data_IF_965652641175
#
_entry.id   IF_965652641175
#
_cell.length_a   1.000
_cell.length_b   1.000
_cell.length_c   1.000
_cell.angle_alpha   90.00
_cell.angle_beta   90.00
_cell.angle_gamma   90.00
#
_symmetry.space_group_name_H-M   'P 1'
#
loop_
_entity.id
_entity.type
_entity.pdbx_description
1 polymer ?
#
# COMPACT_ATOMS: atom_id res chain seq x y z
N UNK A 1 26.71 -13.75 13.91
CA UNK A 1 25.99 -13.28 14.20
C UNK A 1 24.74 -13.60 15.42
N UNK A 2 24.52 -12.24 16.27
CA UNK A 2 23.64 -13.21 17.81
C UNK A 2 22.55 -13.38 17.48
N UNK A 3 21.95 -14.74 16.63
CA UNK A 3 20.22 -14.99 16.70
C UNK A 3 19.12 -14.85 18.23
N UNK A 4 19.49 -14.70 19.40
CA UNK A 4 18.81 -14.29 20.72
C UNK A 4 18.89 -12.69 20.29
N UNK A 5 19.89 -12.00 20.19
CA UNK A 5 19.83 -10.22 20.01
C UNK A 5 18.97 -9.65 19.04
N UNK A 6 19.05 -10.47 17.94
CA UNK A 6 17.81 -10.51 16.88
C UNK A 6 16.25 -10.31 16.97
N UNK A 7 16.16 -11.51 17.87
CA UNK A 7 14.94 -12.06 18.27
C UNK A 7 14.17 -11.42 18.99
N UNK A 8 14.82 -10.48 19.90
CA UNK A 8 14.21 -9.70 20.88
C UNK A 8 14.54 -8.27 20.80
N UNK A 9 15.36 -7.80 19.30
CA UNK A 9 14.74 -6.95 18.94
C UNK A 9 13.70 -6.56 17.91
N UNK A 10 13.78 -7.86 17.32
CA UNK A 10 12.00 -8.03 16.06
C UNK A 10 10.74 -8.60 17.01
N UNK A 11 10.82 -8.93 18.53
CA UNK A 11 10.05 -9.47 18.88
C UNK A 11 9.07 -8.68 19.37
N UNK A 12 8.99 -7.11 19.17
CA UNK A 12 8.15 -6.26 19.98
C UNK A 12 7.44 -5.85 18.92
N UNK A 13 7.96 -5.88 17.38
CA UNK A 13 7.31 -5.51 16.12
C UNK A 13 6.19 -6.81 15.66
N UNK A 14 7.04 -8.04 15.71
CA UNK A 14 6.26 -9.51 15.73
C UNK A 14 5.15 -8.96 16.09
N UNK A 15 4.91 -8.88 17.64
CA UNK A 15 3.62 -8.54 18.50
C UNK A 15 2.81 -7.59 17.96
N UNK A 16 2.97 -6.72 17.23
CA UNK A 16 2.32 -5.44 17.01
C UNK A 16 1.70 -6.21 15.76
N UNK A 17 2.30 -7.00 15.03
CA UNK A 17 1.52 -7.38 13.68
C UNK A 17 0.57 -8.82 13.88
N UNK A 18 0.80 -9.46 15.03
CA UNK A 18 -0.14 -10.49 15.45
C UNK A 18 -1.51 -9.57 16.24
N UNK A 19 -1.22 -8.94 16.94
CA UNK A 19 -2.58 -7.41 17.32
C UNK A 19 -3.20 -7.00 16.54
N UNK A 20 -2.42 -6.33 15.22
CA UNK A 20 -3.33 -6.10 14.17
C UNK A 20 -4.24 -6.90 13.59
N UNK A 21 -3.77 -8.36 13.13
CA UNK A 21 -4.66 -9.29 12.96
C UNK A 21 -5.41 -10.06 13.66
N UNK A 22 -5.33 -9.45 15.06
CA UNK A 22 -6.30 -10.02 16.23
C UNK A 22 -7.21 -8.60 16.30
N UNK A 23 -6.98 -7.41 16.38
CA UNK A 23 -8.09 -6.29 16.02
C UNK A 23 -8.56 -6.18 14.91
N UNK A 24 -7.95 -6.35 13.42
CA UNK A 24 -8.78 -6.56 12.34
C UNK A 24 -10.06 -7.70 12.08
N UNK A 25 -9.27 -8.63 12.83
CA UNK A 25 -10.15 -9.88 12.23
C UNK A 25 -11.72 -9.64 13.47
N UNK A 26 -11.09 -9.46 14.37
CA UNK A 26 -12.50 -9.00 16.12
C UNK A 26 -13.35 -7.84 15.60
N UNK A 27 -12.94 -6.90 15.15
CA UNK A 27 -14.24 -5.90 14.52
C UNK A 27 -15.05 -6.39 13.28
N UNK A 28 -14.54 -7.69 12.50
CA UNK A 28 -14.92 -8.25 11.31
C UNK A 28 -15.89 -9.28 11.87
N UNK A 29 -15.85 -9.96 12.99
CA UNK A 29 -16.13 -11.34 12.93
C UNK A 29 -17.63 -11.42 13.48
N UNK A 30 -18.32 -10.10 13.72
CA UNK A 30 -19.72 -10.22 13.27
C UNK A 30 -20.43 -10.99 12.07
N UNK A 31 -19.96 -9.47 11.08
CA UNK A 31 -19.93 -9.81 9.71
C UNK A 31 -19.31 -11.23 8.80
N UNK A 32 -18.61 -11.98 9.30
CA UNK A 32 -18.28 -13.14 9.28
C UNK A 32 -19.07 -13.77 9.40
N UNK A 33 -19.41 -14.04 10.81
CA UNK A 33 -20.32 -15.24 11.31
C UNK A 33 -21.45 -15.06 10.46
N UNK A 34 -21.86 -14.14 9.93
CA UNK A 34 -23.29 -13.78 9.23
C UNK A 34 -23.47 -14.29 7.82
N UNK A 35 -21.81 -14.36 7.22
CA UNK A 35 -21.51 -14.65 6.03
C UNK A 35 -21.81 -13.47 4.94
N UNK A 36 -21.80 -12.50 5.84
CA UNK A 36 -21.91 -10.90 4.83
C UNK A 36 -20.68 -10.69 3.67
N UNK A 37 -20.77 -10.27 2.87
CA UNK A 37 -19.69 -9.95 2.40
C UNK A 37 -19.75 -8.50 1.93
N UNK A 38 -18.45 -7.79 1.44
CA UNK A 38 -18.57 -6.78 1.23
C UNK A 38 -19.18 -6.58 -0.26
N UNK A 39 -20.72 -5.46 0.12
CA UNK A 39 -20.73 -5.63 -1.49
C UNK A 39 -21.18 -4.24 -1.59
N UNK A 40 -20.88 -3.06 -1.69
CA UNK A 40 -20.47 -2.06 -2.16
C UNK A 40 -21.12 -1.56 -3.99
N UNK A 41 -21.61 -0.02 -4.08
CA UNK A 41 -22.52 -0.21 -4.88
C UNK A 41 -21.52 -0.19 -6.23
N UNK A 42 -20.06 0.49 -6.30
CA UNK A 42 -18.94 0.38 -7.00
C UNK A 42 -18.21 -0.67 -7.29
N UNK A 43 -18.37 -1.40 -6.11
CA UNK A 43 -17.77 -2.86 -6.79
C UNK A 43 -19.23 -3.52 -7.56
N UNK A 44 -20.33 -3.67 -7.62
CA UNK A 44 -21.55 -4.15 -8.19
C UNK A 44 -21.12 -3.75 -9.73
N UNK A 45 -20.92 -2.12 -9.85
CA UNK A 45 -20.89 -1.70 -11.14
C UNK A 45 -19.50 -2.12 -11.46
N UNK A 46 -18.26 -2.27 -10.76
CA UNK A 46 -17.22 -2.84 -11.61
C UNK A 46 -17.58 -4.09 -11.89
N UNK A 47 -18.19 -5.35 -11.49
CA UNK A 47 -18.20 -6.18 -12.15
C UNK A 47 -19.45 -6.18 -13.25
N UNK A 48 -20.35 -5.41 -13.21
CA UNK A 48 -20.82 -5.19 -14.55
C UNK A 48 -19.67 -4.64 -15.58
N UNK A 49 -18.99 -3.70 -15.62
CA UNK A 49 -18.08 -3.19 -16.73
C UNK A 49 -17.29 -4.15 -16.74
N UNK A 50 -16.74 -5.15 -15.89
CA UNK A 50 -15.49 -6.45 -16.82
C UNK A 50 -16.35 -7.58 -17.01
N UNK A 51 -17.95 -7.50 -17.39
CA UNK A 51 -18.41 -8.83 -17.87
C UNK A 51 -18.23 -9.01 -19.43
N UNK A 52 -17.92 -8.04 -20.14
CA UNK A 52 -17.27 -8.35 -21.50
C UNK A 52 -16.01 -8.84 -22.01
N UNK A 53 -15.45 -8.56 -20.81
CA UNK A 53 -13.82 -9.26 -20.68
C UNK A 53 -13.32 -10.46 -20.08
N UNK A 54 -14.53 -10.84 -19.50
CA UNK A 54 -14.83 -12.09 -18.52
C UNK A 54 -15.59 -13.08 -19.65
N UNK A 55 -16.54 -12.88 -20.29
CA UNK A 55 -17.02 -13.06 -21.39
C UNK A 55 -16.24 -13.30 -22.27
N UNK A 56 -15.18 -12.43 -23.09
CA UNK A 56 -13.86 -12.74 -23.78
C UNK A 56 -13.04 -14.25 -23.26
N UNK A 57 -12.63 -14.07 -21.90
CA UNK A 57 -11.89 -14.96 -21.65
C UNK A 57 -12.36 -16.02 -20.99
N UNK A 58 -13.14 -16.35 -21.49
CA UNK A 58 -14.04 -17.56 -21.81
C UNK A 58 -14.40 -17.86 -22.72
N UNK A 59 -14.67 -17.74 -23.89
CA UNK A 59 -14.58 -17.75 -25.18
C UNK A 59 -12.93 -18.18 -25.98
N UNK A 60 -11.91 -17.78 -25.45
CA UNK A 60 -10.58 -17.58 -25.95
C UNK A 60 -9.19 -18.15 -24.85
N UNK A 61 -9.71 -19.12 -24.41
CA UNK A 61 -8.72 -19.69 -23.75
C UNK A 61 -8.16 -19.66 -22.34
N UNK A 62 -8.72 -18.35 -22.17
CA UNK A 62 -7.93 -17.60 -20.68
C UNK A 62 -7.66 -16.33 -21.24
N UNK A 63 -7.28 -16.12 -22.67
CA UNK A 63 -6.63 -14.26 -22.92
C UNK A 63 -7.02 -13.56 -22.65
N UNK A 64 -6.71 -12.30 -22.19
CA UNK A 64 -7.17 -11.17 -21.72
C UNK A 64 -7.71 -10.24 -22.60
N UNK A 65 -8.74 -9.56 -22.85
CA UNK A 65 -8.80 -8.00 -24.03
C UNK A 65 -8.16 -7.03 -23.15
N UNK A 66 -7.14 -6.60 -23.69
CA UNK A 66 -6.77 -4.96 -23.79
C UNK A 66 -7.97 -3.88 -23.94
N UNK A 67 -9.08 -4.03 -24.58
CA UNK A 67 -9.58 -3.07 -24.59
C UNK A 67 -11.66 -3.74 -24.93
N UNK A 68 -12.34 -3.25 -24.32
CA UNK A 68 -13.68 -3.08 -23.97
C UNK A 68 -14.36 -2.03 -25.11
N UNK A 69 -15.33 -2.63 -25.54
CA UNK A 69 -16.67 -1.96 -26.47
C UNK A 69 -17.84 -1.31 -25.15
N UNK A 70 -17.14 -1.94 -24.16
CA UNK A 70 -18.89 -1.62 -23.02
C UNK A 70 -19.33 -0.47 -23.11
N UNK A 71 -18.66 0.40 -22.74
CA UNK A 71 -18.25 2.17 -22.34
C UNK A 71 -17.42 2.75 -23.38
N UNK A 72 -18.31 4.16 -23.06
CA UNK A 72 -17.86 5.13 -23.91
C UNK A 72 -17.39 4.85 -25.64
N UNK A 73 -18.26 3.72 -26.22
CA UNK A 73 -18.03 3.55 -27.91
C UNK A 73 -15.83 2.59 -27.90
N UNK A 74 -15.64 2.25 -26.70
CA UNK A 74 -14.26 1.75 -26.63
C UNK A 74 -13.38 2.30 -25.47
N UNK A 75 -13.29 1.40 -25.02
CA UNK A 75 -11.99 1.91 -24.30
C UNK A 75 -10.97 1.35 -23.95
N UNK A 76 -9.81 1.32 -22.98
CA UNK A 76 -8.42 0.49 -22.45
C UNK A 76 -8.92 -0.20 -21.22
N UNK A 77 -8.82 -1.27 -21.06
CA UNK A 77 -9.43 -2.03 -19.76
C UNK A 77 -8.88 -2.35 -18.83
N UNK A 78 -7.69 -1.26 -18.99
CA UNK A 78 -6.82 -0.93 -17.41
C UNK A 78 -7.90 0.42 -17.06
N UNK A 79 -8.78 0.69 -17.76
CA UNK A 79 -9.39 2.56 -17.29
C UNK A 79 -10.67 1.96 -16.26
N UNK A 80 -10.73 0.09 -16.87
CA UNK A 80 -12.68 -0.27 -16.20
C UNK A 80 -11.76 -0.85 -15.42
N UNK A 81 -12.36 -2.08 -15.47
CA UNK A 81 -12.59 -3.38 -14.18
C UNK A 81 -11.49 -4.37 -14.88
N UNK A 82 -9.87 -3.96 -14.87
CA UNK A 82 -8.96 -5.12 -15.97
C UNK A 82 -8.99 -7.05 -15.01
N UNK A 83 -9.35 -7.60 -15.99
CA UNK A 83 -9.13 -8.96 -15.28
C UNK A 83 -7.81 -10.07 -15.25
N UNK A 84 -7.01 -8.76 -15.24
CA UNK A 84 -5.58 -9.41 -15.23
C UNK A 84 -4.55 -8.30 -14.14
N UNK A 85 -3.39 -8.85 -13.50
CA UNK A 85 -2.79 -7.85 -12.88
C UNK A 85 -1.97 -7.21 -13.44
N UNK A 86 -1.19 -5.89 -13.43
CA UNK A 86 -0.06 -5.59 -14.18
C UNK A 86 1.40 -6.31 -14.11
N UNK A 87 1.20 -7.01 -12.71
CA UNK A 87 2.18 -8.15 -12.05
C UNK A 87 1.69 -8.92 -11.28
N UNK A 88 1.96 -10.62 -11.89
CA UNK A 88 1.51 -11.35 -11.18
C UNK A 88 2.28 -11.47 -9.79
N UNK A 89 4.22 -10.85 -10.09
CA UNK A 89 4.87 -11.67 -9.50
C UNK A 89 4.44 -10.38 -7.82
N UNK A 90 4.57 -9.62 -8.10
CA UNK A 90 3.83 -8.68 -7.57
C UNK A 90 2.67 -8.36 -6.70
N UNK A 91 1.94 -9.40 -7.69
CA UNK A 91 0.47 -9.70 -6.55
C UNK A 91 1.03 -10.65 -5.44
N UNK A 92 1.73 -11.81 -5.91
CA UNK A 92 1.93 -12.60 -4.97
C UNK A 92 2.56 -12.38 -4.43
N UNK A 93 3.64 -11.30 -4.20
CA UNK A 93 4.48 -10.55 -3.05
C UNK A 93 3.52 -9.82 -2.01
N UNK A 94 2.57 -9.28 -2.65
CA UNK A 94 1.51 -8.32 -2.29
C UNK A 94 0.78 -9.32 -1.12
N UNK A 95 0.27 -10.08 -1.50
CA UNK A 95 -0.11 -11.34 -0.46
C UNK A 95 0.15 -11.71 0.33
N UNK A 96 1.51 -12.19 0.06
CA UNK A 96 2.60 -12.72 1.24
C UNK A 96 2.41 -11.28 1.72
N UNK A 97 2.88 -10.15 1.96
CA UNK A 97 2.84 -9.05 2.81
C UNK A 97 1.23 -8.78 3.35
N UNK A 98 0.28 -9.15 2.76
CA UNK A 98 -0.87 -9.10 3.52
C UNK A 98 -1.52 -10.89 4.05
N UNK A 99 -0.33 -11.30 4.42
CA UNK A 99 -0.44 -12.39 5.50
C UNK A 99 -1.45 -13.21 4.56
N UNK A 100 -2.03 -12.92 2.98
CA UNK A 100 -3.06 -13.49 2.61
C UNK A 100 -4.46 -13.40 3.25
N UNK A 101 -5.02 -12.66 4.41
CA UNK A 101 -5.82 -12.61 4.56
C UNK A 101 -6.80 -11.99 3.88
N UNK A 102 -6.81 -11.37 2.66
CA UNK A 102 -8.08 -11.03 1.71
C UNK A 102 -8.66 -12.78 1.00
N UNK A 103 -7.75 -13.87 1.14
CA UNK A 103 -8.69 -15.21 0.42
C UNK A 103 -9.85 -15.45 1.93
N UNK A 104 -9.31 -14.94 3.11
CA UNK A 104 -10.29 -15.25 4.06
C UNK A 104 -11.71 -14.32 4.21
N UNK A 105 -10.91 -12.90 4.52
CA UNK A 105 -12.37 -11.81 4.20
C UNK A 105 -11.85 -10.75 3.90
N UNK A 106 -11.82 -10.13 2.80
CA UNK A 106 -11.47 -9.22 2.50
C UNK A 106 -11.50 -7.93 3.02
N UNK A 107 -12.45 -7.95 3.92
CA UNK A 107 -12.56 -6.63 4.71
C UNK A 107 -11.40 -6.71 5.89
N UNK A 108 -10.70 -7.81 6.61
CA UNK A 108 -10.10 -7.82 7.15
C UNK A 108 -8.66 -7.45 7.13
N UNK A 109 -8.29 -8.07 5.52
CA UNK A 109 -7.14 -7.73 4.65
C UNK A 109 -6.84 -6.06 4.68
N UNK A 110 -7.94 -5.16 4.30
CA UNK A 110 -7.60 -3.61 4.15
C UNK A 110 -7.54 -3.28 5.21
N UNK A 111 -8.00 -3.04 6.63
CA UNK A 111 -8.32 -2.78 8.01
C UNK A 111 -6.68 -3.20 8.60
N UNK A 112 -6.44 -4.46 8.47
CA UNK A 112 -4.74 -4.98 8.62
C UNK A 112 -3.73 -4.27 7.74
N UNK A 113 -3.84 -4.14 6.62
CA UNK A 113 -2.84 -3.35 5.62
C UNK A 113 -2.48 -1.80 6.15
N UNK A 114 -4.14 -1.10 6.58
CA UNK A 114 -3.87 0.20 7.44
C UNK A 114 -2.84 0.33 8.46
N UNK A 115 -3.50 -0.83 9.58
CA UNK A 115 -2.49 -0.62 10.59
C UNK A 115 -1.05 -0.69 10.45
N UNK A 116 -0.76 -2.16 9.35
CA UNK A 116 0.65 -2.14 9.08
C UNK A 116 1.26 -1.30 8.67
N UNK A 117 0.90 -0.30 7.34
CA UNK A 117 1.59 0.57 6.66
C UNK A 117 2.17 1.80 7.34
N UNK A 118 0.50 1.87 8.17
CA UNK A 118 0.99 3.22 9.19
C UNK A 118 2.04 2.99 10.37
N UNK A 119 2.07 2.17 10.40
CA UNK A 119 3.14 1.51 11.45
C UNK A 119 4.42 1.44 11.24
N UNK A 120 4.66 1.01 10.05
CA UNK A 120 5.78 0.55 9.41
C UNK A 120 6.44 2.64 9.26
N UNK A 121 5.38 2.99 8.95
CA UNK A 121 5.84 4.74 8.20
C UNK A 121 6.67 5.01 10.15
N UNK A 122 5.81 5.22 11.08
CA UNK A 122 6.17 5.33 11.88
C UNK A 122 7.32 5.08 12.57
N UNK A 123 7.65 3.96 12.62
CA UNK A 123 8.76 2.83 12.76
C UNK A 123 9.85 3.23 11.94
N UNK A 124 9.56 3.87 10.63
CA UNK A 124 10.51 4.78 10.02
C UNK A 124 10.95 6.02 10.30
N UNK A 125 9.99 6.76 10.76
CA UNK A 125 10.43 8.12 11.76
C UNK A 125 11.12 7.89 12.89
N UNK A 126 11.16 6.78 13.44
CA UNK A 126 11.92 6.72 14.93
C UNK A 126 13.22 6.88 14.57
N UNK A 127 14.08 7.99 15.51
CA UNK A 127 15.15 8.56 15.55
C UNK A 127 15.71 8.16 17.23
N UNK A 128 17.08 7.68 17.71
CA UNK A 128 17.70 7.58 18.51
C UNK A 128 17.53 8.71 19.43
N UNK A 129 17.50 10.05 19.25
CA UNK A 129 16.62 11.14 20.09
C UNK A 129 15.39 11.45 19.94
N UNK A 130 14.50 11.08 18.84
CA UNK A 130 13.13 10.51 19.25
C UNK A 130 12.59 9.37 19.24
N UNK A 131 12.44 8.52 20.38
CA UNK A 131 11.92 7.21 20.36
C UNK A 131 10.65 6.75 19.92
N UNK A 132 10.33 6.05 18.98
CA UNK A 132 8.93 5.50 18.71
C UNK A 132 8.58 4.23 19.22
N UNK A 133 8.28 3.85 20.54
CA UNK A 133 8.35 2.68 20.64
C UNK A 133 7.19 2.05 19.84
N UNK A 134 7.08 0.69 19.38
CA UNK A 134 6.32 -0.26 19.23
C UNK A 134 4.87 0.13 19.38
N UNK A 135 5.25 0.17 20.83
CA UNK A 135 3.09 0.61 21.42
C UNK A 135 2.92 2.13 21.03
N UNK A 136 3.67 3.00 20.79
CA UNK A 136 3.24 4.03 20.25
C UNK A 136 3.06 4.23 19.14
N UNK A 137 3.64 3.44 18.32
CA UNK A 137 3.21 2.87 17.04
C UNK A 137 2.33 2.15 16.44
N UNK A 138 2.30 1.12 16.98
CA UNK A 138 0.59 0.61 17.02
C UNK A 138 -0.35 1.38 17.40
N UNK A 139 -0.18 2.06 18.48
CA UNK A 139 -1.83 2.46 18.82
C UNK A 139 -1.96 3.98 17.88
N UNK A 140 -0.82 4.89 17.46
CA UNK A 140 -0.70 5.30 16.22
C UNK A 140 -1.49 4.95 14.73
N UNK A 141 -1.10 3.61 14.81
CA UNK A 141 -1.68 2.75 13.83
C UNK A 141 -3.40 2.45 13.75
N UNK A 142 -3.50 2.07 14.79
CA UNK A 142 -4.82 1.79 14.69
C UNK A 142 -5.63 3.14 15.16
N UNK A 143 -5.28 4.05 15.56
CA UNK A 143 -5.78 5.46 15.36
C UNK A 143 -6.29 5.82 13.64
N UNK A 144 -5.27 6.06 13.08
CA UNK A 144 -4.97 6.00 11.28
C UNK A 144 -6.18 5.14 10.83
N UNK A 145 -5.69 3.52 10.93
CA UNK A 145 -6.52 2.46 10.18
C UNK A 145 -8.45 2.70 10.43
N UNK A 146 -8.43 2.98 11.82
CA UNK A 146 -9.97 2.85 12.34
C UNK A 146 -9.91 4.71 12.03
N UNK A 147 -9.54 5.29 11.53
CA UNK A 147 -10.52 6.59 11.09
C UNK A 147 -11.44 6.05 10.14
N UNK A 148 -12.62 7.31 10.21
CA UNK A 148 -14.13 6.51 9.55
C UNK A 148 -13.99 6.71 7.81
N UNK A 149 -12.86 7.66 7.37
CA UNK A 149 -12.64 7.88 5.98
C UNK A 149 -12.45 6.67 5.43
N UNK A 150 -11.52 6.00 5.41
CA UNK A 150 -11.52 4.67 5.11
C UNK A 150 -12.39 3.39 5.99
N UNK A 151 -13.03 3.64 6.89
CA UNK A 151 -14.30 2.34 6.68
C UNK A 151 -15.33 2.54 5.83
N UNK A 152 -15.71 4.53 5.85
CA UNK A 152 -16.39 4.49 4.75
C UNK A 152 -16.09 3.89 2.92
N UNK A 153 -15.04 4.23 2.94
CA UNK A 153 -13.98 3.84 1.52
C UNK A 153 -14.04 2.71 1.44
N UNK A 154 -13.84 1.49 1.99
CA UNK A 154 -14.07 0.17 2.55
C UNK A 154 -15.48 -0.32 1.37
N UNK A 155 -16.74 0.09 2.90
CA UNK A 155 -18.33 0.00 2.57
C UNK A 155 -18.38 0.89 1.41
N UNK A 156 -18.18 1.32 0.81
CA UNK A 156 -18.72 2.57 -0.85
C UNK A 156 -18.13 1.18 -2.10
N UNK A 157 -17.02 0.00 -1.11
CA UNK A 157 -16.55 -0.46 -2.45
C UNK A 157 -15.71 0.05 -3.38
N UNK A 158 -14.84 1.00 -2.92
CA UNK A 158 -13.74 1.85 -3.67
C UNK A 158 -12.55 0.74 -2.85
N UNK A 159 -12.35 -0.56 -3.37
CA UNK A 159 -11.44 -1.21 -2.94
C UNK A 159 -9.75 -1.59 -3.36
N UNK A 160 -9.76 -0.85 -4.65
CA UNK A 160 -8.45 -0.34 -5.27
C UNK A 160 -8.05 1.18 -4.95
N UNK A 161 -8.68 2.12 -4.35
CA UNK A 161 -8.16 3.17 -3.53
C UNK A 161 -8.43 2.67 -2.26
N UNK A 162 -8.71 1.86 -1.54
CA UNK A 162 -8.67 1.26 -0.39
C UNK A 162 -7.19 0.51 -0.14
N UNK A 163 -6.61 -0.38 -1.00
CA UNK A 163 -5.53 -1.11 -1.08
C UNK A 163 -4.42 0.23 -1.26
N UNK A 164 -4.36 1.12 -2.17
CA UNK A 164 -3.32 2.16 -3.14
C UNK A 164 -3.22 3.24 -1.73
N UNK A 165 -4.20 3.55 -0.94
CA UNK A 165 -4.44 4.50 0.85
C UNK A 165 -3.58 3.47 1.82
N UNK A 166 -3.64 2.43 1.69
CA UNK A 166 -2.95 1.24 2.41
C UNK A 166 -0.96 1.32 2.23
N UNK A 167 -1.11 1.52 1.12
CA UNK A 167 0.79 1.57 0.31
C UNK A 167 1.49 3.18 0.73
N UNK A 168 0.34 3.85 0.77
CA UNK A 168 1.21 5.57 1.00
C UNK A 168 1.88 5.50 1.84
N UNK A 169 1.56 5.71 3.47
CA UNK A 169 2.46 5.71 4.61
C UNK A 169 3.60 4.71 4.68
N UNK A 170 3.72 3.47 4.44
CA UNK A 170 5.07 2.94 4.27
C UNK A 170 5.89 4.16 3.09
N UNK A 171 5.48 3.73 1.60
CA UNK A 171 6.15 5.05 0.85
C UNK A 171 6.88 6.24 1.35
N UNK A 172 6.06 6.96 2.20
CA UNK A 172 6.71 8.08 2.83
C UNK A 172 7.58 7.51 3.77
N UNK A 173 7.33 6.39 4.74
CA UNK A 173 8.39 6.33 5.81
C UNK A 173 9.74 6.10 4.88
N UNK A 174 9.53 5.36 3.64
CA UNK A 174 10.54 4.86 3.20
C UNK A 174 11.59 6.25 2.62
N UNK A 175 11.08 7.07 1.66
CA UNK A 175 11.32 8.19 1.44
C UNK A 175 12.05 8.87 2.76
N UNK A 176 11.59 9.04 3.50
CA UNK A 176 12.12 9.20 5.15
C UNK A 176 13.45 9.01 5.53
N UNK A 177 13.53 7.45 5.53
CA UNK A 177 14.48 6.67 5.23
C UNK A 177 15.30 7.21 4.84
N UNK A 178 15.36 7.77 3.30
CA UNK A 178 16.25 8.18 2.28
C UNK A 178 17.04 8.86 2.77
N UNK A 179 15.69 10.22 3.09
CA UNK A 179 16.22 11.64 3.57
C UNK A 179 17.30 11.49 4.86
N UNK A 180 16.93 10.43 5.88
CA UNK A 180 17.84 10.24 6.61
C UNK A 180 19.47 9.55 6.29
N UNK A 181 20.11 8.99 5.35
CA UNK A 181 21.11 8.48 4.90
C UNK A 181 20.40 6.84 5.40
N UNK A 182 19.33 6.66 5.52
CA UNK A 182 19.36 5.08 5.73
C UNK A 182 19.24 4.32 4.11
N UNK A 183 19.84 4.27 3.11
CA UNK A 183 19.67 4.57 1.75
C UNK A 183 19.07 2.97 1.22
N UNK A 184 19.65 2.19 1.70
CA UNK A 184 19.33 1.06 1.26
C UNK A 184 17.84 -0.01 1.62
N UNK A 185 17.52 0.76 2.73
CA UNK A 185 16.18 0.33 4.01
C UNK A 185 15.01 0.88 3.05
N UNK A 186 15.80 2.87 3.08
CA UNK A 186 14.82 3.74 2.40
C UNK A 186 14.17 3.31 0.69
N UNK A 187 15.41 2.96 0.30
CA UNK A 187 15.09 2.61 -1.47
C UNK A 187 14.65 1.47 -1.18
N UNK A 188 14.68 0.28 -0.48
CA UNK A 188 13.95 -1.01 -0.88
C UNK A 188 12.11 -0.95 -0.57
N UNK A 189 11.87 -0.08 0.79
CA UNK A 189 10.80 0.37 1.23
C UNK A 189 9.99 1.38 0.27
N UNK A 190 10.39 2.29 -0.23
CA UNK A 190 10.22 2.82 -1.43
C UNK A 190 9.38 2.36 -2.86
N UNK A 191 10.78 1.68 -3.40
CA UNK A 191 10.64 0.94 -4.00
C UNK A 191 9.32 0.06 -3.96
N UNK A 192 9.02 -0.87 -2.78
CA UNK A 192 8.24 -1.93 -2.85
C UNK A 192 6.81 -1.42 -2.48
N UNK A 193 6.81 -0.31 -1.66
CA UNK A 193 5.44 0.44 -1.80
C UNK A 193 5.00 1.09 -2.47
N UNK A 194 5.47 1.77 -3.62
CA UNK A 194 5.10 2.11 -4.53
C UNK A 194 4.70 1.14 -5.74
N UNK A 195 5.75 0.28 -5.88
CA UNK A 195 5.15 -1.18 -6.65
C UNK A 195 3.95 -1.33 -6.37
N UNK A 196 3.37 -1.64 -4.99
CA UNK A 196 2.09 -1.88 -4.75
C UNK A 196 0.88 -0.80 -5.07
N UNK A 197 1.52 0.33 -4.86
CA UNK A 197 0.48 1.64 -5.37
C UNK A 197 0.39 1.55 -6.64
N UNK A 198 0.99 1.39 -7.75
CA UNK A 198 0.76 1.31 -9.05
C UNK A 198 0.25 0.06 -9.22
N UNK A 199 0.77 -0.99 -8.38
CA UNK A 199 -0.07 -2.12 -8.68
C UNK A 199 -1.74 -2.48 -8.26
N UNK A 200 -2.12 -1.46 -7.49
CA UNK A 200 -3.44 -1.12 -6.60
C UNK A 200 -4.49 -0.34 -8.02
N UNK A 201 -3.80 0.25 -9.12
CA UNK A 201 -4.33 0.87 -10.20
C UNK A 201 -5.39 2.23 -9.64
N UNK A 202 -5.00 2.39 -8.56
CA UNK A 202 -5.69 4.01 -8.72
C UNK A 202 -5.28 4.85 -8.22
N UNK A 203 -4.40 5.14 -9.75
CA UNK A 203 -3.39 5.96 -9.99
C UNK A 203 -3.95 7.83 -9.58
N UNK A 204 -5.40 8.05 -8.99
CA UNK A 204 -5.68 9.44 -8.83
C UNK A 204 -4.95 9.53 -7.80
N UNK A 205 -5.20 8.78 -6.33
CA UNK A 205 -4.43 8.30 -4.68
C UNK A 205 -3.21 8.75 -5.40
N UNK A 206 -2.47 8.12 -5.71
CA UNK A 206 -0.84 7.75 -6.21
C UNK A 206 -0.47 9.46 -6.63
N UNK A 207 -1.14 9.84 -7.62
CA UNK A 207 -0.98 11.27 -7.75
C UNK A 207 -0.72 12.59 -6.57
N UNK A 208 -2.17 12.37 -6.39
CA UNK A 208 -2.67 13.47 -4.94
C UNK A 208 -1.33 13.47 -4.01
N UNK A 209 -1.03 11.95 -3.76
CA UNK A 209 0.05 12.01 -2.41
C UNK A 209 1.89 12.28 -3.05
N UNK A 210 2.04 11.84 -4.45
CA UNK A 210 2.82 12.44 -4.95
C UNK A 210 3.04 14.13 -4.59
N UNK A 211 2.09 14.96 -4.61
CA UNK A 211 2.44 16.26 -3.65
C UNK A 211 2.61 16.57 -2.19
N UNK A 212 1.94 15.14 -1.38
CA UNK A 212 2.34 15.40 -0.33
C UNK A 212 3.85 14.98 0.32
N UNK A 213 4.56 14.04 -0.39
CA UNK A 213 6.00 13.22 -1.10
C UNK A 213 6.87 14.52 -1.72
N UNK A 214 6.22 16.09 -1.99
CA UNK A 214 7.28 16.60 -2.81
C UNK A 214 7.17 17.74 -1.41
N UNK A 215 5.94 17.94 -1.20
CA UNK A 215 6.18 19.02 0.32
C UNK A 215 6.98 18.18 1.33
N UNK A 216 7.35 17.24 1.30
CA UNK A 216 7.93 16.69 2.69
C UNK A 216 9.26 16.95 2.11
N UNK A 217 10.10 16.52 0.81
CA UNK A 217 11.13 16.73 -0.09
C UNK A 217 11.39 18.07 0.12
N UNK A 218 10.84 19.02 -0.19
CA UNK A 218 10.91 20.49 0.07
C UNK A 218 10.95 20.69 1.35
N UNK A 219 10.11 20.64 2.56
CA UNK A 219 11.05 20.59 3.78
C UNK A 219 12.08 20.33 4.07
N UNK A 220 12.53 19.03 3.87
CA UNK A 220 14.00 18.56 4.17
C UNK A 220 15.07 19.13 3.01
N UNK A 221 14.68 19.80 2.09
CA UNK A 221 15.66 20.72 1.46
C UNK A 221 15.69 21.94 1.95
N UNK A 222 14.88 22.69 2.56
CA UNK A 222 15.03 23.97 3.38
C UNK A 222 15.99 23.28 4.31
N UNK A 223 15.38 22.67 5.49
CA UNK A 223 16.27 22.07 6.40
C UNK A 223 18.31 21.72 6.04
N UNK A 224 18.41 21.11 4.88
CA UNK A 224 19.24 20.69 4.49
C UNK A 224 20.54 22.00 3.88
N UNK A 225 19.62 23.15 3.62
CA UNK A 225 20.31 24.64 3.19
C UNK A 225 21.02 25.47 4.36
N UNK A 226 19.56 25.11 5.31
CA UNK A 226 19.74 25.85 6.66
C UNK A 226 21.15 25.15 7.36
N UNK A 227 21.18 23.89 7.64
CA UNK A 227 22.24 22.76 8.16
C UNK A 227 22.94 23.09 7.43
N UNK A 228 23.67 23.59 6.46
CA UNK A 228 25.13 23.41 5.07
C UNK A 228 24.97 21.75 5.00
N UNK A 229 23.59 20.67 4.85
CA UNK A 229 24.18 19.47 4.20
C UNK A 229 23.19 19.29 3.28
N UNK A 230 23.41 19.47 2.42
CA UNK A 230 23.02 19.43 0.76
C UNK A 230 23.27 18.38 -0.38
N UNK A 231 24.57 18.10 0.11
CA UNK A 231 25.07 16.91 -0.69
C UNK A 231 24.08 15.70 -0.06
N UNK A 232 24.03 15.40 1.35
CA UNK A 232 23.40 14.37 2.22
C UNK A 232 22.25 14.22 1.46
N UNK A 233 21.57 15.45 1.18
CA UNK A 233 19.97 16.07 0.88
C UNK A 233 19.85 15.43 -0.51
N UNK A 234 20.54 15.76 -1.54
CA UNK A 234 20.76 15.75 -2.65
C UNK A 234 20.94 13.95 -3.06
N UNK A 235 21.88 13.23 -2.35
CA UNK A 235 21.50 11.90 -2.49
C UNK A 235 20.74 11.15 -2.09
N UNK A 236 19.97 11.27 -1.44
CA UNK A 236 18.87 11.22 -0.14
C UNK A 236 17.75 10.66 -1.51
N UNK A 237 17.76 12.24 -1.90
CA UNK A 237 16.13 12.76 -3.08
C UNK A 237 16.15 11.32 -4.16
N UNK A 238 18.04 11.67 -4.28
CA UNK A 238 18.21 10.91 -5.83
C UNK A 238 17.62 9.26 -5.53
N UNK A 239 18.01 8.54 -4.41
CA UNK A 239 17.97 7.58 -4.19
C UNK A 239 16.25 7.19 -3.85
N UNK A 240 15.78 8.02 -3.60
CA UNK A 240 14.29 8.05 -2.92
C UNK A 240 13.49 7.93 -4.74
N UNK A 241 13.98 8.94 -5.13
CA UNK A 241 13.30 9.07 -7.33
C UNK A 241 13.62 7.61 -7.49
N UNK A 242 14.78 7.18 -7.73
CA UNK A 242 15.22 6.08 -8.39
C UNK A 242 14.76 4.89 -7.92
N UNK A 243 14.46 4.63 -6.55
CA UNK A 243 13.66 3.85 -6.46
C UNK A 243 12.31 3.67 -6.26
N UNK A 244 10.91 5.11 -6.09
CA UNK A 244 10.21 5.34 -6.82
C UNK A 244 9.88 4.81 -8.23
N UNK A 245 10.88 5.49 -9.72
CA UNK A 245 10.70 4.56 -10.62
C UNK A 245 11.09 3.48 -11.03
N UNK A 246 11.99 2.83 -10.40
CA UNK A 246 11.96 1.40 -10.42
C UNK A 246 10.64 0.39 -9.85
N UNK A 247 10.02 1.41 -8.46
CA UNK A 247 8.34 0.46 -8.19
C UNK A 247 7.65 0.64 -9.35
N UNK A 248 7.07 1.84 -9.96
CA UNK A 248 6.86 2.17 -11.43
C UNK A 248 6.94 0.70 -12.28
N UNK A 249 8.05 1.02 -12.75
CA UNK A 249 8.83 0.13 -13.46
C UNK A 249 8.25 -1.00 -13.26
N UNK A 250 8.56 -1.65 -11.91
CA UNK A 250 8.18 -2.98 -11.57
C UNK A 250 6.57 -3.39 -12.29
N UNK A 251 5.83 -2.87 -12.84
CA UNK A 251 3.85 -2.38 -13.31
C UNK A 251 4.52 -2.54 -14.85
N UNK A 252 5.51 -2.36 -15.38
CA UNK A 252 5.22 -2.77 -17.31
C UNK A 252 5.18 -4.07 -17.63
N UNK A 253 5.35 -4.77 -17.40
CA UNK A 253 5.47 -5.98 -18.17
C UNK A 253 4.12 -6.33 -18.65
N UNK A 254 3.20 -5.37 -18.19
CA UNK A 254 2.10 -6.08 -18.86
C UNK A 254 0.79 -4.89 -19.73
#
# INVERSE_FOLDING_TARGET
>A
MDFKKIFQKAWPDALAVLFFVLVSTVYFLKPMSEGLVLGGHDSLASIGLGQEQREYRAAHDGETSRWSNAVFSGMPTFQTSPSYSSSDFLEKVQNIYGLGLHYWFPAISFVFLYFLGFYIMLRSMSTEERRISPLTAALGALMWGFSSYFLIIISAGHLWKALTLAFIPPTIGGVVLCMRGKYWSGAAVTALFTAFQVLSNHVQMTYYFLFVIGFLVLCYGIYALVRRTLPAFLKGAAVALVAGLLGVAANLPN
#
